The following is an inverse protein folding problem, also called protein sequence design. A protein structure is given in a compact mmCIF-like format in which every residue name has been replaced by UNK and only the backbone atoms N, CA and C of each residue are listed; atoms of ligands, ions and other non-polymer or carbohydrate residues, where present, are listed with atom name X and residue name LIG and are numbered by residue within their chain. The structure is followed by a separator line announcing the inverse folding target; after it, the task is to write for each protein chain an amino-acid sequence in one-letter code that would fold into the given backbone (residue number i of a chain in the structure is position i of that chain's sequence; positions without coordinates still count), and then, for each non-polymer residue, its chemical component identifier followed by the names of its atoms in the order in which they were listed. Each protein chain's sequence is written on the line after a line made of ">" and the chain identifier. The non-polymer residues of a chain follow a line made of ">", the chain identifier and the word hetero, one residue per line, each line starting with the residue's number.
data_IF_844994188741
#
_entry.id   IF_844994188741
#
_cell.length_a   1.000
_cell.length_b   1.000
_cell.length_c   1.000
_cell.angle_alpha   90.00
_cell.angle_beta   90.00
_cell.angle_gamma   90.00
#
_symmetry.space_group_name_H-M   'P 1'
#
loop_
_entity.id
_entity.type
_entity.pdbx_description
1 polymer ?
#
# COMPACT_ATOMS: atom_id res chain seq x y z
N UNK A 1 -10.30 -4.61 16.73
CA UNK A 1 -9.46 -4.24 15.32
C UNK A 1 -10.33 -4.74 14.75
N UNK A 2 -10.64 -3.84 13.51
CA UNK A 2 -11.43 -4.81 12.62
C UNK A 2 -10.64 -5.95 12.14
N UNK A 3 -9.67 -5.77 11.46
CA UNK A 3 -9.10 -6.59 10.84
C UNK A 3 -9.00 -7.83 11.87
N UNK A 4 -8.48 -8.00 12.76
CA UNK A 4 -8.75 -9.22 13.84
C UNK A 4 -9.94 -10.44 12.97
N UNK A 5 -10.96 -8.92 13.58
CA UNK A 5 -12.54 -10.22 13.09
C UNK A 5 -12.84 -10.47 11.81
N UNK A 6 -12.23 -9.83 10.82
CA UNK A 6 -12.14 -10.19 9.33
C UNK A 6 -11.00 -11.30 9.24
N UNK A 7 -10.43 -11.32 9.39
CA UNK A 7 -9.30 -13.11 9.76
C UNK A 7 -10.08 -13.63 10.28
N UNK A 8 -10.72 -13.88 11.79
CA UNK A 8 -11.53 -15.28 11.83
C UNK A 8 -12.79 -15.58 10.95
N UNK A 9 -13.29 -14.26 10.66
CA UNK A 9 -14.36 -14.77 9.61
C UNK A 9 -13.70 -15.73 8.29
N UNK A 10 -12.83 -15.52 7.77
CA UNK A 10 -12.12 -15.98 6.99
C UNK A 10 -11.15 -17.07 7.00
N UNK A 11 -10.69 -17.47 8.32
CA UNK A 11 -10.47 -18.42 8.96
C UNK A 11 -11.74 -19.47 8.75
N UNK A 12 -12.50 -19.21 9.29
CA UNK A 12 -13.99 -20.31 9.61
C UNK A 12 -14.12 -20.14 8.33
N UNK A 13 -14.64 -19.20 7.55
CA UNK A 13 -15.42 -19.50 6.35
C UNK A 13 -14.35 -20.70 5.29
N UNK A 14 -13.04 -20.40 5.32
CA UNK A 14 -12.06 -20.79 4.17
C UNK A 14 -12.03 -22.12 4.93
N UNK A 15 -11.82 -22.55 5.91
CA UNK A 15 -10.94 -23.62 7.08
C UNK A 15 -9.92 -23.28 6.93
N UNK A 16 -8.65 -22.55 6.95
CA UNK A 16 -7.42 -21.97 6.90
C UNK A 16 -6.90 -21.30 7.68
N UNK A 17 -5.37 -21.61 8.30
CA UNK A 17 -4.84 -20.84 8.93
C UNK A 17 -5.12 -19.31 8.62
N UNK A 18 -5.03 -18.21 9.07
CA UNK A 18 -5.04 -16.38 8.79
C UNK A 18 -4.12 -15.70 9.70
N UNK A 19 -3.03 -15.51 9.03
CA UNK A 19 -2.11 -14.69 9.40
C UNK A 19 -2.71 -13.13 9.67
N UNK A 20 -2.56 -12.03 11.01
CA UNK A 20 -2.86 -10.73 10.49
C UNK A 20 -1.75 -10.23 10.97
N UNK A 21 -1.11 -9.66 10.68
CA UNK A 21 -0.18 -8.55 11.26
C UNK A 21 -0.54 -7.49 12.15
N UNK A 22 -0.39 -7.26 12.88
CA UNK A 22 -0.59 -5.86 13.45
C UNK A 22 0.18 -4.75 13.46
N UNK A 23 0.20 -3.98 12.40
CA UNK A 23 0.56 -2.76 12.23
C UNK A 23 0.00 -1.49 12.90
N UNK A 24 1.05 -0.93 13.79
CA UNK A 24 0.64 0.22 14.54
C UNK A 24 0.18 1.36 13.65
N UNK A 25 -1.58 1.29 14.45
CA UNK A 25 -2.50 2.33 12.99
C UNK A 25 -2.42 4.26 14.21
N UNK A 26 -0.90 4.93 13.44
CA UNK A 26 -0.77 6.28 14.04
C UNK A 26 -1.87 6.84 13.33
N UNK A 27 -2.69 7.71 13.85
CA UNK A 27 -3.24 8.80 13.27
C UNK A 27 -2.41 9.63 11.83
N UNK A 28 -2.77 9.89 10.97
CA UNK A 28 -2.07 10.07 9.54
C UNK A 28 -1.06 9.36 9.15
N UNK A 29 -0.47 8.32 9.76
CA UNK A 29 0.50 7.50 9.33
C UNK A 29 -0.19 6.29 8.21
N UNK A 30 -0.96 5.73 8.56
CA UNK A 30 -1.45 4.19 8.02
C UNK A 30 -1.46 4.35 6.48
N UNK A 31 -1.79 6.10 5.65
CA UNK A 31 -2.13 5.93 4.42
C UNK A 31 -0.85 5.99 4.00
N UNK A 32 0.37 7.04 4.84
CA UNK A 32 1.22 7.67 4.50
C UNK A 32 2.51 6.24 4.72
N UNK A 33 2.76 5.56 5.82
CA UNK A 33 3.85 4.49 5.70
C UNK A 33 3.53 3.53 4.91
N UNK A 34 2.51 3.55 4.17
CA UNK A 34 3.44 2.92 2.37
C UNK A 34 3.34 3.77 1.71
N UNK A 35 3.89 5.06 1.67
CA UNK A 35 4.42 6.03 0.83
C UNK A 35 5.94 5.90 0.99
N UNK A 36 6.61 6.71 0.34
CA UNK A 36 8.46 6.78 0.72
C UNK A 36 9.25 6.74 2.07
N UNK A 37 8.58 6.77 3.19
CA UNK A 37 8.77 6.75 4.13
C UNK A 37 9.69 5.35 4.38
N UNK A 38 8.77 3.88 3.93
CA UNK A 38 9.14 2.58 3.83
C UNK A 38 10.58 2.57 3.24
N UNK A 39 11.02 3.15 2.14
CA UNK A 39 12.56 3.61 1.29
C UNK A 39 13.47 4.24 2.17
N UNK A 40 12.53 5.53 2.27
CA UNK A 40 13.57 6.54 2.78
C UNK A 40 13.46 7.45 3.69
N UNK A 41 13.41 6.17 4.98
CA UNK A 41 12.97 7.01 6.23
C UNK A 41 12.89 8.75 6.62
N UNK A 42 12.17 9.10 5.69
CA UNK A 42 11.70 10.22 5.76
C UNK A 42 10.10 10.52 6.06
N UNK A 43 10.75 10.84 7.41
CA UNK A 43 9.25 11.10 8.49
C UNK A 43 8.65 13.13 8.68
N UNK A 44 9.46 13.70 7.95
CA UNK A 44 8.75 14.91 7.72
C UNK A 44 7.08 15.21 7.27
N UNK A 45 6.89 14.29 6.95
CA UNK A 45 5.18 14.47 6.92
C UNK A 45 4.35 13.99 8.35
N UNK A 46 4.79 13.18 9.43
CA UNK A 46 4.59 13.00 10.00
C UNK A 46 3.71 14.21 11.43
N UNK A 47 4.98 15.57 10.79
CA UNK A 47 4.80 16.89 11.59
C UNK A 47 3.66 17.23 11.16
N UNK A 48 3.58 17.20 9.25
CA UNK A 48 2.74 17.59 8.52
C UNK A 48 1.03 17.48 8.67
N UNK A 49 1.28 16.15 9.05
CA UNK A 49 -0.54 15.04 9.11
C UNK A 49 -1.08 15.87 10.27
N UNK A 50 -0.06 16.11 11.38
CA UNK A 50 -0.68 16.84 12.93
C UNK A 50 -0.93 17.78 12.93
N UNK A 51 -0.51 18.60 11.96
CA UNK A 51 -0.34 20.28 12.05
C UNK A 51 -1.83 20.59 11.27
N UNK A 52 -2.19 19.43 10.60
CA UNK A 52 -2.93 19.87 9.30
C UNK A 52 -4.56 19.87 9.79
N UNK A 53 -4.68 19.17 11.44
CA UNK A 53 -5.99 18.93 11.51
C UNK A 53 -6.07 20.44 12.85
N UNK A 54 -5.62 21.09 12.98
CA UNK A 54 -5.72 22.07 13.76
C UNK A 54 -6.13 21.27 15.02
N UNK A 55 -6.25 19.88 15.47
CA UNK A 55 -6.30 19.38 17.09
C UNK A 55 -5.11 18.96 17.44
N UNK A 56 -4.76 20.10 18.41
CA UNK A 56 -3.97 20.19 19.65
C UNK A 56 -4.00 18.58 19.72
N UNK A 57 -5.19 18.07 20.27
CA UNK A 57 -4.80 16.80 20.98
C UNK A 57 -4.64 15.64 20.08
N UNK A 58 -5.01 15.58 18.75
CA UNK A 58 -3.56 14.63 17.56
C UNK A 58 -2.60 15.05 17.08
N UNK A 59 -1.59 16.16 18.15
CA UNK A 59 -0.30 16.00 17.42
C UNK A 59 0.57 14.85 17.74
N UNK A 60 1.27 14.23 16.77
CA UNK A 60 2.28 13.22 17.81
C UNK A 60 3.29 14.17 18.38
N UNK A 61 3.86 13.50 19.48
CA UNK A 61 5.31 14.26 20.35
C UNK A 61 6.27 13.65 19.67
N UNK A 62 7.42 13.79 19.85
CA UNK A 62 8.83 13.70 18.88
C UNK A 62 8.89 12.04 19.41
N UNK A 63 8.49 11.89 20.87
CA UNK A 63 8.77 10.69 21.33
C UNK A 63 7.60 9.35 20.50
N UNK A 64 6.57 10.05 20.24
CA UNK A 64 5.86 8.56 19.46
C UNK A 64 6.14 8.87 18.07
N UNK A 65 6.50 9.95 17.33
CA UNK A 65 7.40 10.11 16.20
C UNK A 65 8.49 8.88 16.40
N UNK A 66 9.48 9.18 17.08
CA UNK A 66 10.91 7.87 17.67
C UNK A 66 10.15 6.50 17.49
N UNK A 67 9.09 6.51 18.46
CA UNK A 67 8.50 5.00 18.56
C UNK A 67 7.74 4.47 16.74
N UNK A 68 7.29 5.27 16.37
CA UNK A 68 7.02 5.23 15.08
C UNK A 68 7.60 4.63 14.26
N UNK A 69 9.04 5.24 13.78
CA UNK A 69 9.88 5.34 13.31
C UNK A 69 10.90 3.51 13.88
N UNK A 70 10.32 3.37 14.79
CA UNK A 70 10.99 1.89 15.33
C UNK A 70 10.55 0.75 14.99
N UNK A 71 8.91 1.07 14.74
CA UNK A 71 8.34 -0.30 14.66
C UNK A 71 7.43 -0.32 13.26
N UNK A 72 7.87 0.74 12.73
CA UNK A 72 7.12 0.81 11.45
C UNK A 72 8.35 0.43 9.99
N UNK A 73 9.79 0.65 10.49
CA UNK A 73 10.65 0.84 9.20
C UNK A 73 10.46 -0.19 8.43
N UNK A 74 10.51 0.03 7.18
CA UNK A 74 10.66 -1.43 6.85
C UNK A 74 9.57 -1.99 6.94
N UNK A 75 8.24 -2.19 6.64
CA UNK A 75 7.47 -2.74 7.59
C UNK A 75 7.01 -3.93 6.74
N UNK A 76 6.96 -3.93 5.32
CA UNK A 76 7.10 -4.45 4.24
C UNK A 76 8.41 -5.59 4.51
N UNK A 77 9.62 -5.17 5.05
CA UNK A 77 10.50 -6.02 5.41
C UNK A 77 10.28 -6.68 6.39
N UNK A 78 10.12 -6.51 7.42
CA UNK A 78 9.56 -6.85 8.89
C UNK A 78 8.65 -8.64 8.71
N UNK A 79 7.56 -7.84 7.78
CA UNK A 79 6.93 -8.74 7.33
C UNK A 79 7.09 -9.93 6.85
N UNK A 80 8.18 -9.69 5.84
CA UNK A 80 8.37 -11.07 5.03
C UNK A 80 9.62 -11.44 5.94
N UNK A 81 10.40 -11.41 6.71
CA UNK A 81 11.18 -11.82 7.32
C UNK A 81 10.34 -12.28 8.84
N UNK A 82 9.67 -12.14 9.30
CA UNK A 82 8.68 -12.66 10.55
C UNK A 82 7.88 -13.76 9.57
N UNK A 83 7.41 -13.69 8.54
CA UNK A 83 6.26 -14.89 7.93
C UNK A 83 6.89 -16.21 7.95
N UNK A 84 8.01 -16.86 7.85
CA UNK A 84 8.78 -18.30 7.69
C UNK A 84 8.15 -18.84 9.45
N UNK A 85 8.75 -17.67 10.41
CA UNK A 85 8.58 -18.13 12.07
C UNK A 85 6.71 -18.42 11.93
N UNK A 86 5.92 -17.34 11.38
CA UNK A 86 4.21 -17.51 11.70
C UNK A 86 4.55 -19.12 10.81
N UNK A 87 4.57 -19.30 10.31
CA UNK A 87 4.40 -20.26 9.10
C UNK A 87 4.65 -21.49 10.12
N UNK A 88 6.27 -21.16 10.28
CA UNK A 88 6.41 -22.88 11.26
C UNK A 88 5.46 -22.57 12.95
N UNK A 89 4.95 -21.49 13.33
CA UNK A 89 4.77 -21.88 14.57
C UNK A 89 2.58 -22.34 14.03
N UNK A 90 2.63 -22.27 12.76
CA UNK A 90 1.24 -22.55 11.93
C UNK A 90 1.21 -24.08 11.99
N UNK A 91 1.98 -24.71 11.61
CA UNK A 91 2.67 -25.97 11.22
C UNK A 91 2.73 -26.90 12.27
N UNK A 92 3.70 -26.12 13.45
CA UNK A 92 3.53 -26.64 15.06
C UNK A 92 2.25 -27.07 15.87
N UNK A 93 1.32 -26.29 14.98
CA UNK A 93 -0.03 -26.44 15.38
C UNK A 93 -0.78 -27.82 14.99
N UNK A 94 -0.26 -28.29 13.64
CA UNK A 94 -0.70 -29.55 12.63
C UNK A 94 -0.91 -29.15 11.52
N UNK A 95 -0.88 -27.86 11.62
CA UNK A 95 -1.62 -27.85 10.05
C UNK A 95 -0.48 -27.79 8.86
N UNK A 96 -1.04 -28.16 7.75
CA UNK A 96 0.13 -28.49 6.37
C UNK A 96 -0.50 -27.15 5.60
N UNK A 97 0.97 -25.99 5.64
CA UNK A 97 0.58 -24.76 5.10
C UNK A 97 1.89 -24.96 3.95
N UNK A 98 2.32 -24.40 2.91
CA UNK A 98 2.69 -24.12 2.13
C UNK A 98 4.13 -22.50 2.29
N UNK A 99 5.00 -22.67 1.86
CA UNK A 99 6.29 -20.93 1.99
C UNK A 99 5.69 -20.04 1.57
N UNK A 100 4.68 -19.90 0.65
CA UNK A 100 3.95 -18.64 0.47
C UNK A 100 2.23 -18.84 0.62
N UNK A 101 2.23 -17.49 0.94
CA UNK A 101 0.89 -17.00 1.08
C UNK A 101 -0.02 -16.54 0.21
N UNK A 102 -1.42 -16.36 0.60
CA UNK A 102 -2.03 -15.71 -0.07
C UNK A 102 -2.16 -14.62 0.50
N UNK A 103 -1.86 -13.36 0.10
CA UNK A 103 -2.00 -11.92 0.42
C UNK A 103 -3.06 -11.42 0.42
N UNK A 104 -3.78 -10.83 1.23
CA UNK A 104 -5.47 -10.08 0.97
C UNK A 104 -5.73 -8.73 2.30
N UNK A 105 -6.76 -7.96 1.52
CA UNK A 105 -7.23 -7.57 2.18
C UNK A 105 -8.73 -6.25 1.97
N UNK A 106 -8.70 -5.18 2.69
CA UNK A 106 -9.90 -4.28 2.12
C UNK A 106 -9.92 -3.08 2.83
N UNK A 107 -9.47 -2.24 1.34
CA UNK A 107 -9.12 -0.61 1.94
C UNK A 107 -7.58 -0.33 1.69
N UNK A 108 -7.11 -0.22 3.14
CA UNK A 108 -5.80 0.36 3.37
C UNK A 108 -5.19 -1.29 3.25
N UNK A 109 -5.68 -2.42 3.92
CA UNK A 109 -5.44 -3.36 3.97
C UNK A 109 -4.87 -4.08 2.57
N UNK A 110 -5.97 -3.85 1.45
CA UNK A 110 -5.92 -3.96 -0.13
C UNK A 110 -4.65 -3.52 -0.78
N UNK A 111 -4.62 -2.09 -0.05
CA UNK A 111 -3.24 -1.22 -0.32
C UNK A 111 -1.85 -2.06 -0.13
N UNK A 112 -1.82 -2.82 1.38
CA UNK A 112 -0.81 -3.35 2.02
C UNK A 112 -0.71 -4.87 1.22
N UNK A 113 -1.35 -5.54 0.83
CA UNK A 113 -1.43 -6.76 0.09
C UNK A 113 -0.63 -6.49 -1.34
N UNK A 114 -1.63 -5.47 -1.93
CA UNK A 114 -0.89 -5.47 -3.66
C UNK A 114 0.79 -4.90 -3.25
N UNK A 115 1.28 -3.98 -2.20
CA UNK A 115 2.82 -3.18 -2.09
C UNK A 115 3.48 -4.38 -1.60
N UNK A 116 3.10 -4.98 -1.19
CA UNK A 116 4.00 -6.22 -0.07
C UNK A 116 4.23 -7.18 -1.45
N UNK A 117 3.30 -7.49 -2.54
CA UNK A 117 3.35 -8.54 -3.52
C UNK A 117 3.63 -7.75 -4.41
N UNK A 118 4.44 -6.65 -4.69
CA UNK A 118 5.36 -5.98 -5.35
C UNK A 118 6.53 -6.11 -4.92
N UNK A 119 6.97 -5.86 -3.86
CA UNK A 119 8.22 -5.88 -3.11
C UNK A 119 8.95 -7.09 -2.58
N UNK A 120 8.30 -7.84 -2.14
CA UNK A 120 8.11 -9.61 -1.80
C UNK A 120 7.56 -10.60 -3.07
N UNK A 121 7.25 -11.02 -3.95
CA UNK A 121 6.63 -11.45 -4.65
C UNK A 121 7.14 -13.15 -4.33
N UNK A 122 8.38 -13.29 -3.98
CA UNK A 122 8.89 -14.81 -3.51
C UNK A 122 7.60 -15.24 -2.17
N UNK A 123 7.74 -14.12 -1.46
CA UNK A 123 6.62 -14.64 -0.28
C UNK A 123 5.08 -15.04 -0.85
N UNK A 124 5.10 -14.51 -1.73
CA UNK A 124 3.45 -14.22 -2.38
C UNK A 124 2.85 -15.52 -3.45
N UNK A 125 1.94 -16.36 -2.92
CA UNK A 125 1.35 -17.04 -4.08
C UNK A 125 -0.33 -16.60 -4.42
N UNK A 126 -0.43 -15.85 -4.25
CA UNK A 126 -1.75 -15.01 -4.96
C UNK A 126 -2.05 -13.96 -4.03
N UNK A 127 -2.65 -12.72 -4.64
CA UNK A 127 -3.30 -11.77 -4.08
C UNK A 127 -4.70 -11.07 -4.29
N UNK A 128 -5.21 -11.06 -3.50
CA UNK A 128 -6.82 -10.41 -3.88
C UNK A 128 -7.11 -8.79 -2.76
N UNK A 129 -7.78 -7.99 -3.16
CA UNK A 129 -8.43 -6.77 -2.36
C UNK A 129 -9.26 -5.83 -2.66
N UNK A 130 -10.16 -5.51 -2.10
CA UNK A 130 -11.43 -4.49 -2.59
C UNK A 130 -11.26 -3.06 -1.68
N UNK A 131 -11.91 -2.51 -2.34
CA UNK A 131 -12.38 -1.46 -2.39
C UNK A 131 -10.89 -0.47 -1.88
N UNK A 132 -10.16 -0.35 -2.85
CA UNK A 132 -8.66 -0.15 -2.90
C UNK A 132 -8.04 1.83 -3.64
N UNK A 133 -9.51 2.03 -4.13
CA UNK A 133 -9.21 3.25 -4.52
C UNK A 133 -8.31 3.40 -5.66
N UNK A 134 -8.41 2.32 -6.41
CA UNK A 134 -7.20 2.43 -7.79
C UNK A 134 -5.68 3.08 -7.28
N UNK A 135 -5.75 3.01 -5.71
CA UNK A 135 -4.11 3.18 -5.15
C UNK A 135 -3.32 1.54 -5.18
N UNK A 136 -3.34 0.95 -6.40
CA UNK A 136 -2.43 0.32 -6.57
C UNK A 136 -1.11 0.70 -7.36
N UNK A 137 -0.29 -0.22 -7.12
CA UNK A 137 1.33 0.07 -7.95
C UNK A 137 1.18 -0.47 -9.40
N UNK A 138 1.10 0.59 -10.11
CA UNK A 138 1.64 0.54 -11.63
C UNK A 138 3.19 0.26 -11.95
N UNK A 139 2.62 -1.22 -12.54
CA UNK A 139 4.05 -1.99 -12.76
C UNK A 139 4.80 -1.96 -13.81
N UNK A 140 5.19 -0.38 -14.05
CA UNK A 140 5.97 0.66 -14.89
C UNK A 140 6.58 1.55 -13.89
N UNK A 141 7.81 1.56 -14.69
CA UNK A 141 8.82 2.22 -14.41
C UNK A 141 8.52 3.56 -14.92
N UNK A 142 7.83 4.49 -16.15
CA UNK A 142 6.93 5.48 -16.55
C UNK A 142 6.07 5.30 -17.41
N UNK A 143 5.07 6.18 -17.61
CA UNK A 143 3.75 6.60 -18.71
C UNK A 143 3.99 7.63 -19.30
N UNK A 144 3.92 7.33 -20.87
CA UNK A 144 3.69 8.69 -21.27
C UNK A 144 1.87 9.07 -21.61
N UNK A 145 2.00 10.41 -21.57
CA UNK A 145 0.57 11.45 -20.99
C UNK A 145 1.01 12.86 -21.85
N UNK A 146 0.02 12.64 -23.15
CA UNK A 146 -0.03 13.96 -24.01
C UNK A 146 1.41 14.34 -23.95
N UNK A 147 2.34 13.62 -24.95
CA UNK A 147 3.60 13.57 -25.14
C UNK A 147 4.57 13.85 -23.94
N UNK A 148 4.12 13.67 -22.50
CA UNK A 148 5.31 14.24 -21.72
C UNK A 148 5.53 13.03 -20.73
N UNK A 149 6.98 12.23 -21.01
CA UNK A 149 7.15 10.82 -20.16
C UNK A 149 6.80 11.37 -18.45
N UNK A 150 6.55 10.85 -18.02
CA UNK A 150 6.30 11.03 -16.21
C UNK A 150 6.98 9.13 -15.40
N UNK A 151 8.02 9.44 -15.43
CA UNK A 151 8.90 8.58 -13.97
C UNK A 151 7.91 8.04 -13.20
N UNK A 152 7.49 6.73 -12.89
CA UNK A 152 6.58 6.49 -11.48
C UNK A 152 7.54 5.96 -10.44
N UNK A 153 8.11 6.61 -10.01
CA UNK A 153 8.54 6.41 -8.61
C UNK A 153 7.48 5.86 -7.81
N UNK A 154 7.92 4.36 -6.54
CA UNK A 154 6.81 4.68 -5.18
C UNK A 154 6.22 5.63 -4.73
N UNK A 155 4.89 5.45 -4.35
CA UNK A 155 4.08 4.31 -4.37
C UNK A 155 3.10 4.42 -5.51
N UNK A 156 3.46 4.90 -6.80
CA UNK A 156 2.80 4.81 -7.46
C UNK A 156 3.33 3.78 -8.99
N UNK A 157 4.58 3.56 -8.73
CA UNK A 157 5.24 2.88 -9.67
C UNK A 157 6.36 1.90 -8.92
N UNK A 158 7.17 1.60 -10.29
CA UNK A 158 8.15 0.61 -10.06
C UNK A 158 9.93 1.98 -9.81
N UNK A 159 9.73 2.31 -10.34
CA UNK A 159 11.32 3.20 -10.83
C UNK A 159 12.21 3.71 -9.84
N UNK A 160 12.00 3.33 -8.47
CA UNK A 160 12.68 3.34 -7.48
C UNK A 160 12.86 2.39 -6.33
N UNK A 161 11.80 0.95 -6.87
CA UNK A 161 12.38 -0.07 -6.16
C UNK A 161 12.81 -0.90 -6.80
N UNK A 162 14.10 -0.92 -5.83
CA UNK A 162 15.74 -2.37 -6.02
C UNK A 162 15.10 -2.78 -6.70
N UNK A 163 15.71 -3.59 -7.30
CA UNK A 163 15.88 -5.24 -7.55
C UNK A 163 14.12 -5.47 -7.94
N UNK A 164 13.02 -4.99 -8.34
CA UNK A 164 12.19 -5.02 -8.68
C UNK A 164 12.09 -6.23 -9.78
N UNK A 165 11.30 -7.46 -8.95
CA UNK A 165 10.83 -8.61 -10.20
C UNK A 165 9.81 -8.82 -10.69
N UNK A 166 9.90 -7.67 -11.97
CA UNK A 166 8.78 -7.63 -13.02
C UNK A 166 7.75 -9.25 -13.16
N UNK A 167 8.87 -9.77 -13.22
CA UNK A 167 8.64 -11.49 -13.97
C UNK A 167 7.78 -12.43 -12.76
N UNK A 168 8.69 -12.42 -11.76
CA UNK A 168 7.52 -13.11 -10.14
C UNK A 168 6.19 -12.33 -9.99
N UNK A 169 6.52 -10.73 -10.26
CA UNK A 169 5.42 -10.24 -9.89
C UNK A 169 4.16 -10.81 -10.50
N UNK A 170 4.46 -10.07 -12.11
CA UNK A 170 3.53 -10.62 -12.97
C UNK A 170 2.61 -12.40 -13.48
N UNK A 171 3.09 -12.99 -12.68
CA UNK A 171 3.30 -14.47 -12.39
C UNK A 171 2.20 -14.57 -11.46
N UNK A 172 2.16 -13.87 -10.64
CA UNK A 172 0.97 -14.00 -9.47
C UNK A 172 -0.32 -13.49 -9.42
N UNK A 173 -1.31 -14.63 -9.38
CA UNK A 173 -2.49 -14.26 -9.52
C UNK A 173 -3.15 -13.34 -8.83
N UNK A 174 -3.67 -12.14 -9.09
CA UNK A 174 -4.23 -11.27 -8.66
C UNK A 174 -5.52 -10.82 -8.85
N UNK A 175 -6.33 -10.57 -7.76
CA UNK A 175 -7.71 -9.74 -7.83
C UNK A 175 -8.23 -8.87 -7.12
N UNK A 176 -8.49 -7.55 -7.99
CA UNK A 176 -8.93 -6.70 -7.26
C UNK A 176 -10.23 -6.36 -7.56
N UNK A 177 -10.83 -5.58 -6.69
CA UNK A 177 -12.18 -5.22 -7.13
C UNK A 177 -12.62 -4.27 -6.23
N UNK A 178 -13.27 -3.25 -7.09
CA UNK A 178 -14.29 -1.68 -6.82
C UNK A 178 -15.59 -2.12 -6.89
N UNK A 179 -16.18 -1.26 -5.49
CA UNK A 179 -17.54 -0.81 -5.21
C UNK A 179 -18.09 0.04 -6.70
N UNK A 180 -19.05 -0.35 -7.50
CA UNK A 180 -19.28 0.56 -8.81
C UNK A 180 -20.23 1.84 -8.36
N UNK A 181 -20.59 2.18 -7.01
CA UNK A 181 -20.75 3.31 -6.60
C UNK A 181 -19.72 4.09 -5.22
N UNK A 182 -18.69 3.25 -5.09
CA UNK A 182 -17.62 3.58 -4.53
C UNK A 182 -16.46 5.21 -5.01
N UNK A 183 -17.29 6.52 -5.27
CA UNK A 183 -16.63 7.29 -5.89
C UNK A 183 -15.89 8.13 -4.66
N UNK A 184 -15.43 7.65 -3.40
CA UNK A 184 -14.84 8.49 -2.24
C UNK A 184 -13.45 8.69 -3.05
N UNK A 185 -12.59 9.57 -2.78
CA UNK A 185 -11.47 9.62 -3.12
C UNK A 185 -10.51 9.69 -2.46
N UNK A 186 -9.89 8.77 -1.78
CA UNK A 186 -8.80 8.70 -0.71
C UNK A 186 -7.71 9.34 -1.27
N UNK A 187 -7.58 9.70 -2.29
CA UNK A 187 -5.75 9.82 -2.87
C UNK A 187 -6.88 11.72 -3.44
N UNK A 188 -7.46 12.49 -2.88
CA UNK A 188 -7.46 13.84 -2.91
C UNK A 188 -6.27 14.39 -2.36
N UNK A 189 -5.28 14.40 -3.41
CA UNK A 189 -4.26 15.86 -3.13
C UNK A 189 -4.69 16.80 -2.38
N UNK A 190 -4.51 17.21 -1.45
CA UNK A 190 -4.60 18.21 -0.40
C UNK A 190 -3.27 19.28 -1.23
N UNK A 191 -3.38 19.87 -1.71
CA UNK A 191 -2.16 21.36 -1.51
C UNK A 191 -2.66 21.86 -0.21
N UNK A 192 -1.46 21.72 0.52
CA UNK A 192 -1.49 22.75 1.59
C UNK A 192 -0.28 23.07 1.27
N UNK A 193 -0.14 24.84 1.60
CA UNK A 193 0.76 25.57 1.47
C UNK A 193 1.57 25.56 0.26
N UNK A 194 1.02 25.07 -0.74
CA UNK A 194 2.05 24.67 -2.14
C UNK A 194 2.48 23.03 -1.94
N UNK A 195 2.83 22.83 -0.92
CA UNK A 195 3.31 21.51 -0.61
C UNK A 195 2.14 20.09 -1.07
N UNK A 196 2.54 19.02 -1.57
CA UNK A 196 1.75 18.14 -1.89
C UNK A 196 1.85 17.15 -0.41
N UNK A 197 0.14 16.69 -0.21
CA UNK A 197 -0.01 15.44 0.34
C UNK A 197 1.25 14.57 0.45
N UNK A 198 1.75 14.00 1.41
CA UNK A 198 2.64 13.15 1.52
C UNK A 198 2.75 12.07 0.95
N UNK A 199 1.26 11.72 0.68
CA UNK A 199 1.40 10.21 -0.32
C UNK A 199 2.05 9.75 -1.63
N UNK A 200 2.38 10.93 -2.19
CA UNK A 200 2.83 10.82 -3.42
C UNK A 200 4.54 11.26 -2.99
N UNK A 201 4.88 12.05 -2.20
CA UNK A 201 5.77 12.27 -1.49
C UNK A 201 6.44 13.53 -1.73
N UNK A 202 7.67 13.90 -1.49
CA UNK A 202 8.60 14.97 -2.34
C UNK A 202 8.92 14.22 -3.49
N UNK A 203 8.30 13.41 -3.84
CA UNK A 203 9.35 12.61 -5.31
C UNK A 203 8.78 13.43 -6.35
N UNK A 204 7.58 13.82 -6.49
CA UNK A 204 6.92 14.86 -7.99
C UNK A 204 7.14 16.27 -7.52
N UNK A 205 7.56 16.72 -8.95
CA UNK A 205 6.99 18.49 -8.94
C UNK A 205 5.47 18.29 -8.71
N UNK A 206 5.48 20.11 -8.74
CA UNK A 206 4.16 20.25 -9.13
C UNK A 206 3.08 20.07 -10.31
N UNK A 207 4.30 20.08 -10.78
CA UNK A 207 3.92 20.16 -12.50
C UNK A 207 3.18 18.21 -12.82
N UNK A 208 4.15 17.95 -12.38
CA UNK A 208 3.89 16.15 -12.57
C UNK A 208 2.80 15.38 -11.94
N UNK A 209 2.62 16.09 -10.55
CA UNK A 209 1.43 15.96 -9.55
C UNK A 209 0.15 16.48 -10.30
N UNK A 210 0.17 17.48 -11.24
CA UNK A 210 -0.82 17.69 -12.22
C UNK A 210 -1.14 17.27 -13.37
N UNK A 211 -0.35 16.66 -13.65
CA UNK A 211 -0.40 15.63 -14.83
C UNK A 211 -0.62 14.02 -14.37
N UNK A 212 -0.30 13.56 -12.98
CA UNK A 212 -0.60 12.32 -12.63
C UNK A 212 -2.19 12.72 -12.07
N UNK A 213 -2.90 13.50 -11.80
CA UNK A 213 -3.88 13.63 -11.02
C UNK A 213 -4.89 13.82 -12.53
N UNK A 214 -4.70 13.90 -13.60
CA UNK A 214 -5.11 13.68 -14.61
C UNK A 214 -5.51 12.52 -15.06
N UNK A 215 -4.54 11.81 -15.11
CA UNK A 215 -4.46 10.60 -15.41
C UNK A 215 -5.12 9.16 -13.96
N UNK A 216 -4.57 9.66 -12.74
CA UNK A 216 -5.30 8.69 -11.85
C UNK A 216 -6.66 9.25 -11.91
N UNK A 217 -7.56 9.80 -12.74
CA UNK A 217 -9.07 10.11 -12.79
C UNK A 217 -9.54 10.93 -11.67
N UNK A 218 -10.99 11.80 -11.60
CA UNK A 218 -11.16 11.94 -10.21
C UNK A 218 -11.54 11.75 -9.59
N UNK A 219 -11.64 10.41 -9.42
CA UNK A 219 -12.29 9.72 -7.98
C UNK A 219 -11.81 8.06 -7.98
N UNK A 220 -11.68 7.67 -6.74
CA UNK A 220 -11.40 6.11 -6.51
C UNK A 220 -11.56 5.21 -7.82
N UNK A 221 -13.37 4.95 -8.30
CA UNK A 221 -13.27 4.30 -9.22
C UNK A 221 -12.72 4.37 -10.61
N UNK A 222 -12.62 5.61 -10.64
CA UNK A 222 -11.80 6.06 -12.62
C UNK A 222 -10.30 5.49 -12.22
N UNK A 223 -9.94 6.18 -11.21
CA UNK A 223 -8.14 5.66 -11.12
C UNK A 223 -8.20 3.70 -11.08
N UNK A 224 -9.16 3.46 -10.46
CA UNK A 224 -8.84 1.98 -10.29
C UNK A 224 -9.29 1.04 -11.87
N UNK A 225 -10.02 1.87 -12.68
CA UNK A 225 -9.95 1.43 -14.03
C UNK A 225 -9.12 1.89 -14.85
N UNK A 226 -8.33 2.83 -14.49
CA UNK A 226 -7.26 3.10 -14.67
C UNK A 226 -5.82 2.03 -14.85
N UNK A 227 -6.26 1.85 -13.28
CA UNK A 227 -4.84 1.56 -12.91
C UNK A 227 -5.10 -0.35 -13.18
N UNK A 228 -6.17 -0.98 -12.83
CA UNK A 228 -6.50 -2.15 -13.06
C UNK A 228 -6.03 -2.43 -15.08
N UNK A 229 -5.97 -1.69 -15.82
CA UNK A 229 -5.03 -2.01 -17.36
C UNK A 229 -4.13 -2.42 -17.37
N UNK A 230 -3.65 -2.37 -16.10
CA UNK A 230 -1.78 -2.75 -16.28
C UNK A 230 -1.63 -3.71 -15.43
N UNK A 231 -2.77 -4.49 -15.26
CA UNK A 231 -2.88 -6.06 -14.52
C UNK A 231 -3.40 -7.19 -15.36
N UNK A 232 -4.21 -6.18 -16.49
CA UNK A 232 -5.01 -7.28 -17.26
C UNK A 232 -4.45 -7.93 -18.12
N UNK A 233 -3.97 -9.11 -18.30
CA UNK A 233 -3.28 -10.05 -19.94
C UNK A 233 -4.28 -9.12 -21.05
N UNK A 234 -3.41 -8.82 -21.82
CA UNK A 234 -4.07 -9.14 -23.09
C UNK A 234 -4.51 -10.29 -23.81
#
# INVERSE_FOLDING_TARGET
>A
CIGINHGKMLAHSLNIPVITPLVPRVVGYYTQAMGSYVFNNDTSYLKLSSDERNDEENKLTDEEIDEIKLYCYNIFEQVALGLPHALDFIRSKGFEVEDKIIAGGYSAGSKFANYFTAIHPECVKATFGGGIGGLMIIPQESIEVNGAKITLKYPLGIADIKNFDKKAFDSIPQYYYMGGADFNDPAEARIIDGKLMPWFGECYSPEEIGIIHTYLGKNGLERFDFVSSYYSDE
#
